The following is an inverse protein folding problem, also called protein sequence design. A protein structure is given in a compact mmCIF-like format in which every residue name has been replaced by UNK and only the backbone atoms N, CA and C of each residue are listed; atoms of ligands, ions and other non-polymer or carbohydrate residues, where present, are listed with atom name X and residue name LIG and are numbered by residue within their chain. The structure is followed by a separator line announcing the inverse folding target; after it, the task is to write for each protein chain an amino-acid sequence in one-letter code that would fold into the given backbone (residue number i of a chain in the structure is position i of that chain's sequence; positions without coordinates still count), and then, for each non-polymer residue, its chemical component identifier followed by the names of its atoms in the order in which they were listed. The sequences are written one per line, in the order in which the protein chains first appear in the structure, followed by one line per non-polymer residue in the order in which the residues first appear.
data_IF_429379855939
#
_entry.id   IF_429379855939
#
_cell.length_a   1.000
_cell.length_b   1.000
_cell.length_c   1.000
_cell.angle_alpha   90.00
_cell.angle_beta   90.00
_cell.angle_gamma   90.00
#
_symmetry.space_group_name_H-M   'P 1'
#
loop_
_entity.id
_entity.type
_entity.pdbx_description
1 polymer ?
#
# COMPACT_ATOMS: atom_id res chain seq x y z
N UNK A 1 -43.82 28.51 -64.19
CA UNK A 1 -42.47 27.61 -63.98
C UNK A 1 -41.07 27.99 -63.21
N UNK A 2 -40.78 28.91 -64.09
CA UNK A 2 -39.69 29.34 -63.04
C UNK A 2 -39.75 29.73 -61.39
N UNK A 3 -41.14 30.25 -61.40
CA UNK A 3 -40.77 30.66 -59.50
C UNK A 3 -41.38 29.30 -58.91
N UNK A 4 -41.88 28.23 -59.43
CA UNK A 4 -41.82 26.73 -58.49
C UNK A 4 -40.21 26.17 -58.37
N UNK A 5 -39.41 26.47 -59.24
CA UNK A 5 -38.13 26.10 -59.20
C UNK A 5 -37.18 26.89 -58.12
N UNK A 6 -37.25 27.71 -58.26
CA UNK A 6 -36.87 29.35 -57.11
C UNK A 6 -37.12 28.57 -55.85
N UNK A 7 -38.76 27.89 -55.27
CA UNK A 7 -39.03 27.88 -54.05
C UNK A 7 -38.98 26.59 -54.22
N UNK A 8 -39.03 25.63 -54.64
CA UNK A 8 -38.02 24.08 -54.27
C UNK A 8 -36.46 24.25 -53.65
N UNK A 9 -35.94 25.32 -54.62
CA UNK A 9 -34.63 25.21 -54.37
C UNK A 9 -34.37 25.90 -53.06
N UNK A 10 -35.30 27.21 -52.83
CA UNK A 10 -35.07 27.77 -51.85
C UNK A 10 -35.43 27.25 -50.27
N UNK A 11 -36.47 26.39 -50.27
CA UNK A 11 -36.53 25.30 -49.41
C UNK A 11 -35.68 23.98 -49.21
N UNK A 12 -35.06 23.25 -50.47
CA UNK A 12 -33.92 22.46 -49.78
C UNK A 12 -32.64 23.20 -49.41
N UNK A 13 -32.84 24.02 -49.66
CA UNK A 13 -31.08 25.26 -48.60
C UNK A 13 -31.66 25.27 -46.91
N UNK A 14 -32.95 25.43 -46.93
CA UNK A 14 -33.30 25.54 -45.48
C UNK A 14 -34.07 24.24 -44.60
N UNK A 15 -33.73 23.31 -45.20
CA UNK A 15 -33.64 21.77 -45.08
C UNK A 15 -32.55 21.45 -44.52
N UNK A 16 -31.43 22.47 -45.29
CA UNK A 16 -29.70 21.76 -45.71
C UNK A 16 -29.63 22.45 -44.04
N UNK A 17 -30.25 23.93 -44.17
CA UNK A 17 -29.66 24.57 -42.75
C UNK A 17 -30.32 24.48 -41.43
N UNK A 18 -31.41 23.84 -41.61
CA UNK A 18 -31.80 22.95 -40.20
C UNK A 18 -31.38 22.00 -39.82
N UNK A 19 -30.91 21.14 -41.04
CA UNK A 19 -29.99 19.94 -40.24
C UNK A 19 -28.40 20.30 -39.64
N UNK A 20 -27.89 21.08 -40.50
CA UNK A 20 -26.61 21.94 -39.72
C UNK A 20 -26.92 22.27 -38.64
N UNK A 21 -27.95 23.35 -38.74
CA UNK A 21 -28.26 24.13 -37.27
C UNK A 21 -28.65 22.67 -36.29
N UNK A 22 -29.08 22.04 -36.25
CA UNK A 22 -28.93 20.40 -35.13
C UNK A 22 -28.02 19.96 -34.93
N UNK A 23 -27.04 19.90 -36.41
CA UNK A 23 -26.03 19.09 -35.95
C UNK A 23 -25.31 20.27 -35.09
N UNK A 24 -24.92 21.23 -34.89
CA UNK A 24 -24.35 22.55 -33.87
C UNK A 24 -24.47 22.41 -33.02
N UNK A 25 -25.88 22.06 -32.68
CA UNK A 25 -26.80 22.65 -31.39
C UNK A 25 -26.14 21.16 -30.14
N UNK A 26 -26.19 20.02 -30.71
CA UNK A 26 -25.59 18.73 -30.68
C UNK A 26 -24.02 18.64 -29.86
N UNK A 27 -23.11 19.86 -31.16
CA UNK A 27 -22.36 19.77 -31.25
C UNK A 27 -21.48 20.77 -29.63
N UNK A 28 -22.58 21.41 -29.37
CA UNK A 28 -22.88 22.67 -28.18
C UNK A 28 -23.12 22.04 -27.50
N UNK A 29 -23.93 20.97 -27.20
CA UNK A 29 -24.32 20.26 -26.19
C UNK A 29 -22.77 19.69 -25.70
N UNK A 30 -22.27 19.02 -26.59
CA UNK A 30 -21.25 17.83 -26.15
C UNK A 30 -19.99 19.05 -25.57
N UNK A 31 -19.91 20.27 -25.81
CA UNK A 31 -18.91 21.01 -25.33
C UNK A 31 -19.15 21.68 -23.93
N UNK A 32 -20.30 22.34 -23.88
CA UNK A 32 -20.87 22.37 -22.76
C UNK A 32 -20.94 21.41 -22.14
N UNK A 33 -21.17 20.26 -21.84
CA UNK A 33 -20.83 18.87 -21.22
C UNK A 33 -19.59 18.77 -20.79
N UNK A 34 -18.30 19.35 -21.39
CA UNK A 34 -17.07 19.11 -21.52
C UNK A 34 -15.99 20.35 -20.43
N UNK A 35 -16.87 21.42 -20.64
CA UNK A 35 -16.92 22.79 -19.54
C UNK A 35 -17.13 22.51 -18.46
N UNK A 36 -18.51 21.96 -17.95
CA UNK A 36 -18.85 21.40 -16.81
C UNK A 36 -18.11 20.16 -16.16
N UNK A 37 -17.61 19.41 -16.84
CA UNK A 37 -16.65 18.54 -16.51
C UNK A 37 -15.52 18.83 -16.07
N UNK A 38 -14.92 19.68 -16.92
CA UNK A 38 -13.43 20.48 -16.49
C UNK A 38 -13.32 21.04 -15.13
N UNK A 39 -14.95 22.21 -15.06
CA UNK A 39 -15.06 23.11 -14.12
C UNK A 39 -14.78 22.62 -12.63
N UNK A 40 -16.17 21.07 -12.46
CA UNK A 40 -15.67 20.44 -11.77
C UNK A 40 -14.65 19.82 -11.16
N UNK A 41 -13.72 19.63 -11.99
CA UNK A 41 -12.24 19.01 -11.67
C UNK A 41 -11.63 20.17 -11.02
N UNK A 42 -11.82 21.54 -11.35
CA UNK A 42 -10.57 22.36 -11.13
C UNK A 42 -11.62 22.80 -10.00
N UNK A 43 -12.60 22.59 -9.50
CA UNK A 43 -13.29 22.66 -7.81
C UNK A 43 -12.63 21.70 -6.93
N UNK A 44 -12.83 20.36 -7.70
CA UNK A 44 -12.02 19.24 -6.41
C UNK A 44 -10.83 19.67 -6.33
N UNK A 45 -9.81 19.85 -7.46
CA UNK A 45 -8.49 20.26 -7.10
C UNK A 45 -8.26 21.30 -6.04
N UNK A 46 -9.30 22.35 -6.38
CA UNK A 46 -9.35 23.43 -5.40
C UNK A 46 -9.56 22.99 -3.87
N UNK A 47 -10.36 22.53 -3.34
CA UNK A 47 -10.90 22.31 -2.22
C UNK A 47 -9.66 21.30 -1.23
N UNK A 48 -9.06 22.73 -0.42
CA UNK A 48 -8.39 21.73 0.46
C UNK A 48 -8.87 20.31 0.59
N UNK A 49 -8.18 19.14 0.32
CA UNK A 49 -8.29 17.88 0.84
C UNK A 49 -8.08 17.64 2.51
N UNK A 50 -8.79 17.08 3.12
CA UNK A 50 -9.00 16.71 4.44
C UNK A 50 -7.25 16.04 4.26
N UNK A 51 -6.80 15.39 3.61
CA UNK A 51 -5.69 15.13 3.18
C UNK A 51 -3.61 15.84 3.48
N UNK A 52 -4.29 17.02 2.95
CA UNK A 52 -3.43 18.04 3.13
C UNK A 52 -2.80 18.46 4.43
N UNK A 53 -4.27 18.14 5.03
CA UNK A 53 -3.83 18.36 7.18
C UNK A 53 -3.75 17.26 7.32
N UNK A 54 -3.72 16.14 7.13
CA UNK A 54 -3.34 15.11 7.20
C UNK A 54 -1.58 14.71 7.51
N UNK A 55 -0.97 14.73 8.53
CA UNK A 55 0.19 13.95 8.90
C UNK A 55 -0.17 13.00 8.39
N UNK A 56 0.31 12.37 7.28
CA UNK A 56 0.54 11.09 6.79
C UNK A 56 1.81 10.73 7.29
N UNK A 57 3.10 11.71 7.92
CA UNK A 57 4.08 10.34 8.53
C UNK A 57 3.52 9.57 10.21
N UNK A 58 2.37 10.84 10.70
CA UNK A 58 1.91 10.23 12.01
C UNK A 58 1.17 8.86 12.17
N UNK A 59 0.48 8.68 10.76
CA UNK A 59 -0.54 7.86 10.50
C UNK A 59 0.22 6.61 9.70
N UNK A 60 1.01 6.60 9.17
CA UNK A 60 1.78 5.57 8.69
C UNK A 60 2.61 5.38 9.86
N UNK A 61 3.16 5.90 10.58
CA UNK A 61 4.08 5.38 11.56
C UNK A 61 2.61 4.31 12.55
N UNK A 62 1.71 4.79 13.02
CA UNK A 62 0.64 3.83 13.74
C UNK A 62 0.06 2.74 13.16
N UNK A 63 0.50 2.26 12.00
CA UNK A 63 0.00 1.08 11.60
C UNK A 63 1.53 0.00 11.78
N UNK A 64 2.55 0.36 11.84
CA UNK A 64 3.76 -0.67 11.88
C UNK A 64 4.34 0.27 13.63
N UNK A 65 4.15 -0.60 14.48
CA UNK A 65 4.80 -0.39 15.66
C UNK A 65 6.11 -1.20 15.71
N UNK A 66 7.13 -0.87 15.40
CA UNK A 66 8.27 -1.52 15.65
C UNK A 66 8.18 -1.96 17.19
N UNK A 67 8.58 -3.33 17.63
CA UNK A 67 8.93 -3.84 18.44
C UNK A 67 10.35 -4.00 18.60
N UNK A 68 10.93 -3.73 17.72
CA UNK A 68 12.45 -3.89 17.99
C UNK A 68 13.23 -2.42 17.09
N UNK A 69 14.31 -1.87 17.40
CA UNK A 69 14.55 -0.86 17.23
C UNK A 69 15.43 -1.60 15.37
N UNK A 70 16.48 -2.15 15.86
CA UNK A 70 16.99 -2.67 14.52
C UNK A 70 16.39 -3.84 14.16
N UNK A 71 17.56 -4.34 13.17
CA UNK A 71 17.01 -5.27 12.01
C UNK A 71 17.15 -6.83 12.58
N UNK A 72 15.72 -7.18 12.99
CA UNK A 72 15.33 -8.49 13.91
C UNK A 72 16.41 -9.56 13.28
N UNK A 73 15.78 -10.10 12.17
CA UNK A 73 16.33 -11.14 11.41
C UNK A 73 18.19 -11.00 11.49
N UNK A 74 18.95 -10.12 11.13
CA UNK A 74 20.43 -9.90 11.85
C UNK A 74 20.74 -9.81 13.02
N UNK A 75 20.59 -9.54 14.12
CA UNK A 75 20.50 -9.58 15.52
C UNK A 75 20.20 -11.14 15.98
N UNK A 76 19.50 -11.41 15.44
CA UNK A 76 18.87 -12.99 15.69
C UNK A 76 20.15 -14.20 14.87
N UNK A 77 20.64 -13.98 14.34
CA UNK A 77 21.91 -14.32 13.51
C UNK A 77 23.02 -14.17 14.53
N UNK A 78 23.46 -12.96 14.99
CA UNK A 78 24.64 -12.09 15.40
C UNK A 78 24.54 -13.19 16.73
N UNK A 79 23.16 -13.56 18.01
CA UNK A 79 23.33 -13.81 18.93
C UNK A 79 23.68 -15.59 18.68
N UNK A 80 23.00 -16.09 17.63
CA UNK A 80 22.98 -17.34 17.48
C UNK A 80 24.57 -18.17 17.21
N UNK A 81 24.87 -17.08 16.29
CA UNK A 81 26.62 -17.13 15.84
C UNK A 81 27.54 -17.40 16.93
N UNK A 82 27.44 -16.32 17.81
CA UNK A 82 28.07 -16.18 19.43
C UNK A 82 27.83 -17.64 20.05
N UNK A 83 27.05 -18.69 19.88
CA UNK A 83 26.72 -20.11 20.39
C UNK A 83 26.25 -20.71 19.65
N UNK A 84 26.98 -21.18 18.71
CA UNK A 84 26.66 -21.89 17.56
C UNK A 84 26.38 -23.68 18.20
N UNK A 85 26.57 -24.12 19.56
CA UNK A 85 26.29 -25.18 19.98
C UNK A 85 25.29 -24.87 20.92
N UNK A 86 24.53 -23.66 21.29
CA UNK A 86 23.73 -23.62 21.99
C UNK A 86 22.51 -23.99 21.42
N UNK A 87 21.87 -24.84 21.68
CA UNK A 87 19.86 -24.74 22.14
C UNK A 87 18.88 -23.47 22.98
N UNK A 88 18.50 -22.52 21.44
CA UNK A 88 17.73 -21.57 22.26
C UNK A 88 16.16 -21.60 22.01
N UNK A 89 15.63 -20.95 23.84
CA UNK A 89 14.63 -21.38 23.14
C UNK A 89 14.11 -19.76 22.79
N UNK A 90 12.67 -19.55 22.36
CA UNK A 90 12.18 -18.28 22.03
C UNK A 90 12.18 -17.12 22.34
N UNK A 91 12.37 -17.03 24.00
CA UNK A 91 12.00 -16.77 25.39
C UNK A 91 13.59 -15.80 25.48
N UNK A 92 14.50 -17.08 25.08
CA UNK A 92 15.92 -16.64 25.58
C UNK A 92 16.47 -15.85 24.15
N UNK A 93 16.30 -16.27 23.31
CA UNK A 93 16.61 -15.43 22.18
C UNK A 93 16.20 -13.63 22.26
N UNK A 94 14.78 -13.47 22.45
CA UNK A 94 13.78 -12.41 22.63
C UNK A 94 14.61 -11.38 23.54
N UNK A 95 15.16 -12.07 25.14
CA UNK A 95 15.80 -11.58 25.60
C UNK A 95 17.25 -11.07 24.80
N UNK A 96 17.63 -11.55 24.70
CA UNK A 96 19.13 -11.30 24.30
C UNK A 96 18.96 -10.65 23.19
N UNK A 97 18.01 -10.32 22.02
CA UNK A 97 18.00 -9.66 21.37
C UNK A 97 17.57 -8.16 21.88
N UNK A 98 16.65 -7.85 22.74
CA UNK A 98 16.23 -7.00 23.14
C UNK A 98 17.68 -6.20 24.03
N UNK A 99 18.29 -6.58 24.75
CA UNK A 99 19.30 -6.26 25.27
C UNK A 99 20.62 -5.84 24.09
N UNK A 100 20.62 -6.78 23.17
CA UNK A 100 21.72 -6.13 21.99
C UNK A 100 20.90 -4.74 21.35
N UNK A 101 19.67 -4.62 21.34
CA UNK A 101 19.17 -3.35 20.76
C UNK A 101 18.86 -2.41 21.39
N UNK A 102 19.40 -2.37 22.53
CA UNK A 102 19.38 -1.37 23.89
C UNK A 102 17.78 -1.35 24.71
N UNK A 103 17.44 -2.34 24.43
CA UNK A 103 15.69 -2.04 25.25
C UNK A 103 15.76 -3.08 26.12
N UNK A 104 14.97 -2.56 27.48
CA UNK A 104 15.06 -3.74 28.94
C UNK A 104 14.71 -5.00 28.12
N UNK A 105 15.29 -5.96 28.93
CA UNK A 105 14.65 -7.69 28.61
C UNK A 105 13.24 -8.01 29.22
N UNK A 106 12.21 -7.33 28.77
CA UNK A 106 10.66 -7.34 29.17
C UNK A 106 10.11 -8.05 27.95
N UNK A 107 9.55 -9.03 27.77
CA UNK A 107 9.08 -9.90 26.57
C UNK A 107 7.41 -9.73 26.73
N UNK A 108 7.39 -9.20 25.76
CA UNK A 108 5.92 -8.67 25.11
C UNK A 108 5.53 -9.54 24.28
N UNK A 109 3.83 -10.11 24.12
CA UNK A 109 3.87 -10.97 23.44
C UNK A 109 4.01 -11.19 21.27
N UNK A 110 4.62 -9.83 21.77
CA UNK A 110 4.51 -9.15 19.86
C UNK A 110 6.04 -9.79 19.64
N UNK A 111 6.81 -9.66 20.61
CA UNK A 111 8.34 -9.66 20.98
C UNK A 111 8.59 -10.97 20.32
N UNK A 112 8.02 -12.15 20.91
CA UNK A 112 8.14 -14.11 20.49
C UNK A 112 7.26 -13.85 19.09
N UNK A 113 5.57 -13.34 19.18
CA UNK A 113 5.42 -13.49 17.09
C UNK A 113 6.66 -13.15 16.41
N UNK A 114 6.88 -12.00 16.76
CA UNK A 114 8.06 -11.69 15.35
C UNK A 114 9.35 -12.64 15.86
N UNK A 115 9.68 -12.86 17.19
CA UNK A 115 10.78 -13.78 16.50
C UNK A 115 10.48 -15.05 16.15
N UNK A 116 9.69 -15.46 16.12
CA UNK A 116 8.83 -16.83 15.91
C UNK A 116 8.94 -16.56 13.95
N UNK A 117 8.61 -15.64 13.54
CA UNK A 117 8.81 -14.83 12.43
C UNK A 117 9.79 -15.17 11.20
N UNK A 118 10.97 -14.57 12.13
CA UNK A 118 12.31 -14.32 12.08
C UNK A 118 12.77 -15.78 11.68
N UNK A 119 12.45 -16.34 12.87
CA UNK A 119 13.24 -18.11 12.84
C UNK A 119 12.73 -18.97 11.91
N UNK A 120 11.48 -18.95 11.49
CA UNK A 120 10.79 -19.41 10.67
C UNK A 120 11.51 -18.67 9.16
N UNK A 121 11.85 -17.62 8.79
CA UNK A 121 12.26 -17.25 7.78
C UNK A 121 14.05 -18.13 7.73
N UNK A 122 14.42 -17.88 8.66
CA UNK A 122 15.93 -18.76 8.65
C UNK A 122 15.77 -19.77 8.57
N UNK A 123 14.73 -20.95 8.94
CA UNK A 123 14.58 -22.19 8.55
C UNK A 123 13.98 -22.31 7.71
N UNK A 124 13.29 -21.44 6.86
CA UNK A 124 12.72 -22.07 5.49
C UNK A 124 14.55 -21.57 4.35
N UNK A 125 15.36 -21.16 4.99
CA UNK A 125 16.55 -20.57 4.28
C UNK A 125 17.80 -21.66 4.65
N UNK A 126 17.51 -23.03 5.50
CA UNK A 126 18.09 -23.91 5.66
C UNK A 126 19.63 -23.60 6.29
N UNK A 127 19.32 -22.01 7.02
CA UNK A 127 20.38 -21.09 7.85
C UNK A 127 20.26 -21.82 9.72
N UNK A 128 19.23 -22.35 10.44
CA UNK A 128 18.85 -22.34 11.30
C UNK A 128 18.23 -24.00 11.65
N UNK A 129 18.25 -24.73 12.27
CA UNK A 129 17.34 -26.28 12.36
C UNK A 129 16.25 -25.98 13.89
N UNK A 130 15.59 -26.79 13.96
CA UNK A 130 14.34 -26.56 14.97
C UNK A 130 14.36 -27.75 15.83
N UNK A 131 14.44 -28.08 16.82
CA UNK A 131 14.52 -29.29 17.48
C UNK A 131 13.12 -29.08 18.69
N UNK A 132 12.06 -30.26 18.24
CA UNK A 132 10.67 -30.39 19.42
C UNK A 132 11.43 -31.34 20.07
N UNK A 133 11.44 -30.65 21.61
CA UNK A 133 11.39 -31.50 22.28
C UNK A 133 9.97 -32.07 22.92
N UNK A 134 9.08 -30.95 23.15
CA UNK A 134 7.66 -31.54 23.41
C UNK A 134 6.69 -30.30 22.63
N UNK A 135 5.85 -31.01 23.06
CA UNK A 135 4.28 -29.65 22.19
C UNK A 135 4.99 -28.20 22.56
N UNK A 136 5.25 -27.62 23.81
CA UNK A 136 5.83 -26.80 24.30
C UNK A 136 7.55 -26.59 24.14
N UNK A 137 8.17 -27.40 24.13
CA UNK A 137 9.40 -27.37 24.40
C UNK A 137 10.20 -27.28 22.91
N UNK A 138 10.12 -26.31 22.28
CA UNK A 138 10.83 -25.76 20.87
C UNK A 138 12.08 -25.21 21.36
N UNK A 139 13.41 -25.57 20.55
CA UNK A 139 14.26 -25.16 20.61
C UNK A 139 15.05 -24.75 19.05
N UNK A 140 16.18 -24.15 19.03
CA UNK A 140 16.43 -23.09 17.51
C UNK A 140 18.64 -23.30 18.08
N UNK A 141 18.86 -23.82 17.03
CA UNK A 141 19.94 -23.68 16.60
C UNK A 141 21.02 -23.41 15.40
N UNK A 142 21.50 -22.53 15.35
CA UNK A 142 22.62 -23.05 14.08
C UNK A 142 22.75 -24.51 13.16
N UNK A 143 22.29 -24.25 11.96
CA UNK A 143 22.47 -25.69 11.29
C UNK A 143 23.60 -25.74 11.13
N UNK A 144 24.92 -26.80 11.27
CA UNK A 144 25.99 -26.85 10.72
C UNK A 144 26.72 -27.44 9.37
#
# INVERSE_FOLDING_TARGET
MAKKIYLSQIQAKIDRLQRERKQVLEHLALVDSKIEKLQAAIEVMQEKALIDEYNTELYAYRTYKRYFKGKLRKMVLVEMKARPQHYFTVNELVKLVLVQDGQEPIIQPQHTVSMRAALKHWLNKGIVERLEINVVDVRWRLRQ
#
